data_IF_194382595293
#
_entry.id   IF_194382595293
#
_cell.length_a   1.000
_cell.length_b   1.000
_cell.length_c   1.000
_cell.angle_alpha   90.00
_cell.angle_beta   90.00
_cell.angle_gamma   90.00
#
_symmetry.space_group_name_H-M   'P 1'
#
loop_
_entity.id
_entity.type
_entity.pdbx_description
1 polymer ?
#
# COMPACT_ATOMS: atom_id res chain seq x y z
N UNK A 1 2.84 -15.73 8.35
CA UNK A 1 3.49 -14.62 8.35
C UNK A 1 4.92 -14.41 7.60
N UNK A 2 5.55 -15.44 7.46
CA UNK A 2 6.90 -15.91 6.77
C UNK A 2 7.01 -15.56 5.69
N UNK A 3 5.73 -16.01 4.71
CA UNK A 3 5.43 -16.11 3.27
C UNK A 3 5.53 -14.52 2.81
N UNK A 4 4.71 -13.49 3.45
CA UNK A 4 4.52 -12.15 3.34
C UNK A 4 5.71 -11.34 3.51
N UNK A 5 6.53 -11.99 4.94
CA UNK A 5 8.43 -11.18 4.95
C UNK A 5 8.90 -11.64 3.87
N UNK A 6 8.92 -12.89 3.18
CA UNK A 6 9.79 -12.84 2.07
C UNK A 6 9.56 -12.88 0.71
N UNK A 7 8.43 -12.45 0.73
CA UNK A 7 7.58 -11.47 -0.49
C UNK A 7 8.42 -9.88 -0.57
N UNK A 8 7.83 -9.41 0.66
CA UNK A 8 8.73 -8.28 0.98
C UNK A 8 10.10 -8.13 0.74
N UNK A 9 10.93 -9.27 1.18
CA UNK A 9 12.19 -8.64 1.06
C UNK A 9 12.91 -9.25 -0.35
N UNK A 10 11.78 -10.39 -0.93
CA UNK A 10 12.52 -10.03 -2.24
C UNK A 10 12.05 -9.67 -3.30
N UNK A 11 11.40 -8.51 -2.70
CA UNK A 11 10.82 -7.12 -3.70
C UNK A 11 11.85 -6.04 -3.20
N UNK A 12 12.71 -6.37 -2.27
CA UNK A 12 14.25 -5.32 -2.17
C UNK A 12 13.70 -4.23 -1.07
N UNK A 13 12.47 -4.87 -0.25
CA UNK A 13 11.92 -3.72 0.80
C UNK A 13 12.52 -4.45 1.90
N UNK A 14 13.53 -3.65 2.60
CA UNK A 14 14.39 -3.58 4.03
C UNK A 14 13.81 -2.66 4.63
N UNK A 15 13.79 -2.80 6.07
CA UNK A 15 13.44 -1.79 7.04
C UNK A 15 12.21 -2.02 7.73
N UNK A 16 11.45 -0.86 8.23
CA UNK A 16 10.27 -1.09 8.92
C UNK A 16 9.27 -0.70 7.75
N UNK A 17 7.87 -1.50 8.33
CA UNK A 17 7.17 -1.36 7.11
C UNK A 17 5.43 -1.21 7.97
N UNK A 18 4.34 -0.41 7.22
CA UNK A 18 3.32 -0.73 8.12
C UNK A 18 2.52 -2.17 7.01
N UNK A 19 2.12 -2.31 7.89
CA UNK A 19 1.20 -3.84 7.22
C UNK A 19 0.01 -3.98 7.85
N UNK A 20 -0.96 -3.80 6.95
CA UNK A 20 -2.55 -3.00 7.13
C UNK A 20 -3.07 -4.63 6.56
N UNK A 21 -4.59 -5.55 7.71
CA UNK A 21 -5.52 -6.00 6.74
C UNK A 21 -6.84 -5.40 6.23
N UNK A 22 -7.27 -5.09 5.44
CA UNK A 22 -8.35 -3.96 4.96
C UNK A 22 -9.71 -5.13 5.37
N UNK A 23 -10.72 -4.89 5.93
CA UNK A 23 -12.04 -5.67 6.02
C UNK A 23 -12.69 -5.09 5.29
N UNK A 24 -12.58 -4.10 4.49
CA UNK A 24 -13.31 -3.74 3.19
C UNK A 24 -14.30 -2.59 3.73
N UNK A 25 -14.23 -1.72 4.85
CA UNK A 25 -15.40 -0.73 5.51
C UNK A 25 -14.34 0.03 6.16
N UNK A 26 -13.12 0.37 5.84
CA UNK A 26 -11.99 1.27 7.12
C UNK A 26 -12.05 2.28 6.39
N UNK A 27 -12.71 3.38 6.37
CA UNK A 27 -12.83 4.69 6.16
C UNK A 27 -12.22 6.03 7.00
N UNK A 28 -11.01 5.04 7.83
CA UNK A 28 -9.95 6.33 8.73
C UNK A 28 -8.69 5.52 8.60
N UNK A 29 -8.36 4.97 7.28
CA UNK A 29 -6.78 4.55 7.06
C UNK A 29 -5.91 5.80 6.95
N UNK A 30 -6.76 7.50 6.75
CA UNK A 30 -5.82 8.23 6.04
C UNK A 30 -4.78 8.72 7.06
N UNK A 31 -5.40 8.66 8.93
CA UNK A 31 -4.26 9.22 9.52
C UNK A 31 -3.36 8.12 9.68
N UNK A 32 -3.45 6.46 9.42
CA UNK A 32 -1.96 5.57 9.16
C UNK A 32 -1.53 6.19 7.86
N UNK A 33 -2.19 6.08 7.12
CA UNK A 33 -1.51 6.60 5.66
C UNK A 33 -0.61 7.69 6.00
N UNK A 34 -1.42 8.71 5.99
CA UNK A 34 -0.65 9.95 6.55
C UNK A 34 0.53 10.21 7.11
N UNK A 35 0.68 8.98 8.42
CA UNK A 35 1.98 8.81 9.21
C UNK A 35 3.10 8.00 8.53
N UNK A 36 2.68 7.23 7.69
CA UNK A 36 3.86 6.23 7.01
C UNK A 36 4.43 7.01 5.82
N UNK A 37 3.53 8.36 5.44
CA UNK A 37 4.05 9.04 4.25
C UNK A 37 5.27 9.68 5.13
N UNK A 38 4.49 10.73 5.97
CA UNK A 38 5.46 11.95 6.61
C UNK A 38 6.75 10.35 7.71
N UNK A 39 6.82 9.56 7.20
CA UNK A 39 8.01 8.82 8.24
C UNK A 39 8.60 8.15 6.69
N UNK A 40 8.02 8.55 5.61
CA UNK A 40 9.07 7.52 4.19
C UNK A 40 8.78 5.90 4.41
N UNK A 41 8.18 5.27 5.49
CA UNK A 41 7.68 3.67 6.07
C UNK A 41 6.59 3.34 4.59
N UNK A 42 7.10 2.44 4.37
CA UNK A 42 6.28 1.94 3.13
C UNK A 42 5.18 1.24 3.87
N UNK A 43 4.04 1.74 3.24
CA UNK A 43 2.83 0.92 3.70
C UNK A 43 2.04 0.06 2.26
N UNK A 44 1.92 -1.34 3.59
CA UNK A 44 0.97 -1.93 2.50
C UNK A 44 0.16 -2.50 3.08
N UNK A 45 -1.01 -3.00 2.34
CA UNK A 45 -2.24 -3.30 2.63
C UNK A 45 -2.81 -4.93 2.18
N UNK A 46 -3.32 -5.41 2.90
CA UNK A 46 -3.54 -7.05 2.40
C UNK A 46 -5.11 -6.96 2.36
N UNK A 47 -5.57 -7.42 1.59
CA UNK A 47 -6.96 -8.21 1.33
C UNK A 47 -6.80 -9.48 0.63
N UNK A 48 -8.23 -10.40 0.88
CA UNK A 48 -8.58 -11.70 0.24
C UNK A 48 -9.56 -11.12 -0.90
N UNK A 49 -9.26 -11.59 -2.15
CA UNK A 49 -10.20 -11.78 -2.70
C UNK A 49 -10.57 -10.83 -3.60
N UNK A 50 -11.04 -9.53 -2.84
CA UNK A 50 -11.33 -8.28 -3.35
C UNK A 50 -10.73 -7.02 -3.45
N UNK A 51 -11.35 -6.26 -4.44
CA UNK A 51 -11.00 -4.55 -4.50
C UNK A 51 -10.50 -3.70 -2.91
N UNK A 52 -9.23 -3.16 -2.85
CA UNK A 52 -8.73 -2.43 -1.56
C UNK A 52 -9.78 -1.71 -1.24
N UNK A 53 -9.88 -1.16 -0.09
CA UNK A 53 -10.25 0.22 0.19
C UNK A 53 -9.58 1.09 -0.09
N UNK A 54 -10.29 2.51 -0.29
CA UNK A 54 -9.89 3.68 -1.17
C UNK A 54 -9.09 4.14 -0.48
N UNK A 55 -7.87 4.56 -0.76
CA UNK A 55 -6.66 5.30 -0.63
C UNK A 55 -7.31 6.63 -0.19
N UNK A 56 -6.26 7.06 0.18
CA UNK A 56 -6.48 8.76 1.29
C UNK A 56 -6.08 9.45 -0.17
N UNK A 57 -6.66 11.08 -0.50
CA UNK A 57 -6.87 11.59 -1.46
C UNK A 57 -4.71 11.69 -1.95
N UNK A 58 -5.00 11.77 -3.45
CA UNK A 58 -3.32 11.68 -3.66
C UNK A 58 -2.39 10.48 -3.19
N UNK A 59 -3.44 9.30 -3.34
CA UNK A 59 -2.39 8.27 -2.89
C UNK A 59 -3.40 7.50 -4.00
N UNK A 60 -2.95 6.10 -4.28
CA UNK A 60 -3.59 4.83 -4.59
C UNK A 60 -2.74 3.55 -4.23
N UNK A 61 -3.74 2.43 -4.43
CA UNK A 61 -2.88 1.10 -4.09
C UNK A 61 -2.97 0.57 -5.42
N UNK A 62 -1.68 0.29 -5.32
CA UNK A 62 -0.56 -0.76 -6.55
C UNK A 62 -0.37 -2.42 -6.07
N UNK A 63 -1.26 -2.93 -6.29
CA UNK A 63 -1.10 -4.66 -6.64
C UNK A 63 0.16 -5.12 -6.73
N UNK A 64 0.77 -5.40 -5.68
CA UNK A 64 2.26 -6.57 -5.59
C UNK A 64 1.68 -7.79 -6.48
N UNK A 65 2.47 -8.84 -7.24
CA UNK A 65 2.51 -9.84 -8.39
C UNK A 65 3.02 -11.09 -7.42
N UNK A 66 2.46 -11.21 -5.96
CA UNK A 66 3.25 -12.38 -5.40
C UNK A 66 2.82 -13.40 -5.04
N UNK A 67 0.14 -13.28 -5.05
CA UNK A 67 0.02 -14.64 -5.01
C UNK A 67 -0.97 -14.78 -5.36
N UNK A 68 -1.71 -15.21 -5.83
CA UNK A 68 -3.30 -15.54 -6.48
C UNK A 68 -4.33 -15.32 -6.20
N UNK A 69 -4.67 -15.99 -4.71
CA UNK A 69 -5.75 -16.36 -3.76
C UNK A 69 -5.66 -14.56 -3.10
N UNK A 70 -4.10 -14.13 -3.22
CA UNK A 70 -3.62 -13.29 -1.65
C UNK A 70 -2.64 -11.71 -2.32
N UNK A 71 -3.75 -10.57 -2.40
CA UNK A 71 -3.78 -9.43 -3.09
C UNK A 71 -3.10 -8.29 -1.63
N UNK A 72 -1.66 -8.34 -2.02
CA UNK A 72 -0.81 -6.92 -1.23
C UNK A 72 -0.66 -6.25 -2.28
N UNK A 73 -1.25 -5.19 -1.58
CA UNK A 73 -1.28 -3.63 -2.20
C UNK A 73 -0.20 -2.88 -1.41
N UNK A 74 0.42 -1.75 -2.25
CA UNK A 74 1.60 -1.06 -1.49
C UNK A 74 0.80 0.15 -1.69
N UNK A 75 0.84 1.76 -0.58
CA UNK A 75 0.67 2.96 -1.10
C UNK A 75 1.77 3.07 -2.12
N UNK A 76 0.57 4.19 -3.06
CA UNK A 76 1.99 4.64 -3.68
C UNK A 76 1.27 6.57 -3.32
N UNK A 77 2.11 7.50 -3.70
CA UNK A 77 2.05 9.07 -3.68
C UNK A 77 1.19 8.70 -5.55
N UNK A 78 0.13 9.17 -5.79
CA UNK A 78 -0.08 9.90 -6.87
C UNK A 78 0.49 10.92 -7.86
N UNK A 79 1.74 10.72 -8.40
CA UNK A 79 2.88 11.87 -9.07
C UNK A 79 2.44 13.39 -9.36
N UNK A 80 1.86 14.34 -8.89
CA UNK A 80 1.81 15.48 -9.19
C UNK A 80 2.65 16.17 -10.41
N UNK A 81 3.32 15.44 -10.73
CA UNK A 81 4.09 16.41 -12.29
C UNK A 81 3.58 16.77 -12.89
N UNK A 82 3.49 18.04 -13.15
CA UNK A 82 2.56 19.04 -13.79
C UNK A 82 1.93 18.56 -15.16
N UNK A 83 0.42 19.13 -15.67
CA UNK A 83 0.93 19.75 -16.90
C UNK A 83 1.15 21.28 -16.88
N UNK A 84 2.32 21.21 -17.33
CA UNK A 84 2.70 22.72 -17.48
C UNK A 84 3.16 22.99 -18.88
N UNK A 85 3.20 22.20 -19.46
CA UNK A 85 3.89 22.85 -20.93
C UNK A 85 2.19 22.89 -21.61
N UNK A 86 2.39 24.63 -22.06
CA UNK A 86 1.61 24.76 -23.40
C UNK A 86 3.04 25.42 -24.40
#
# INVERSE_FOLDING_TARGET
MQWLSASLINAGYMGKAHIIWDKGDEKDWEKVQLTAMMRVEPMFLYRCGERPSKAADGCYWRLMGEHPSLRVYQLEVEDLHGNGEL
#
